data_IF_814160346099
#
_entry.id   IF_814160346099
#
_cell.length_a   1.000
_cell.length_b   1.000
_cell.length_c   1.000
_cell.angle_alpha   90.00
_cell.angle_beta   90.00
_cell.angle_gamma   90.00
#
_symmetry.space_group_name_H-M   'P 1'
#
loop_
_entity.id
_entity.type
_entity.pdbx_description
1 polymer ?
#
# COMPACT_ATOMS: atom_id res chain seq x y z
N UNK A 1 43.27 -4.36 13.19
CA UNK A 1 42.39 -4.87 14.30
C UNK A 1 41.16 -4.94 13.61
N UNK A 2 40.14 -5.86 12.69
CA UNK A 2 39.77 -6.19 11.74
C UNK A 2 38.65 -6.43 12.71
N UNK A 3 37.28 -5.57 12.35
CA UNK A 3 36.16 -5.74 13.15
C UNK A 3 35.32 -5.81 11.82
N UNK A 4 34.93 -6.97 11.44
CA UNK A 4 33.62 -8.05 10.73
C UNK A 4 32.50 -6.98 10.57
N UNK A 5 32.18 -6.19 10.08
CA UNK A 5 30.63 -5.95 9.89
C UNK A 5 29.85 -6.89 9.18
N UNK A 6 29.10 -7.85 9.80
CA UNK A 6 28.26 -8.95 8.92
C UNK A 6 27.04 -8.04 8.80
N UNK A 7 27.05 -7.36 7.25
CA UNK A 7 26.07 -7.18 6.18
C UNK A 7 25.22 -8.28 6.42
N UNK A 8 24.17 -8.46 6.68
CA UNK A 8 23.41 -9.63 6.41
C UNK A 8 23.00 -9.79 4.96
N UNK A 9 23.49 -10.31 3.75
CA UNK A 9 23.03 -10.43 2.84
C UNK A 9 22.28 -11.17 2.82
N UNK A 10 20.93 -10.53 2.33
CA UNK A 10 20.03 -11.73 1.81
C UNK A 10 20.55 -12.56 0.13
N UNK A 11 19.90 -13.83 0.09
CA UNK A 11 20.49 -14.77 -0.58
C UNK A 11 19.84 -14.15 -2.05
N UNK A 12 21.09 -14.21 -3.26
CA UNK A 12 20.49 -13.13 -4.04
C UNK A 12 19.25 -14.02 -4.45
N UNK A 13 18.74 -15.08 -4.51
CA UNK A 13 17.57 -16.03 -5.02
C UNK A 13 16.40 -15.30 -4.46
N UNK A 14 16.79 -14.78 -3.02
CA UNK A 14 15.37 -13.93 -2.58
C UNK A 14 14.42 -12.53 -2.92
N UNK A 15 16.26 -11.69 -3.69
CA UNK A 15 15.83 -9.82 -3.88
C UNK A 15 15.19 -10.68 -5.01
N UNK A 16 15.52 -11.59 -6.48
CA UNK A 16 15.08 -11.63 -7.66
C UNK A 16 13.78 -12.23 -7.49
N UNK A 17 13.34 -13.26 -6.80
CA UNK A 17 12.03 -13.36 -6.15
C UNK A 17 10.90 -12.17 -5.84
N UNK A 18 11.56 -11.35 -4.95
CA UNK A 18 10.54 -9.69 -4.74
C UNK A 18 10.94 -9.13 -6.10
N UNK A 19 11.51 -9.28 -6.84
CA UNK A 19 11.60 -7.99 -8.30
C UNK A 19 10.90 -8.55 -8.89
N UNK A 20 9.97 -10.38 -8.88
CA UNK A 20 9.52 -10.67 -9.81
C UNK A 20 7.98 -10.17 -9.44
N UNK A 21 7.84 -10.74 -8.09
CA UNK A 21 6.51 -10.71 -7.23
C UNK A 21 5.76 -8.63 -7.42
N UNK A 22 6.80 -7.82 -7.37
CA UNK A 22 6.62 -6.64 -7.35
C UNK A 22 6.19 -6.00 -8.98
N UNK A 23 7.01 -6.71 -9.90
CA UNK A 23 6.60 -6.47 -11.58
C UNK A 23 5.04 -6.98 -11.55
N UNK A 24 5.04 -8.11 -11.36
CA UNK A 24 3.86 -9.19 -11.64
C UNK A 24 2.54 -8.44 -11.12
N UNK A 25 2.73 -7.97 -9.01
CA UNK A 25 1.55 -7.07 -9.02
C UNK A 25 1.34 -6.14 -9.63
N UNK A 26 2.06 -5.01 -9.78
CA UNK A 26 1.74 -4.27 -10.79
C UNK A 26 1.40 -4.26 -12.22
N UNK A 27 2.07 -5.22 -12.54
CA UNK A 27 1.13 -5.37 -14.25
C UNK A 27 0.15 -5.89 -14.26
N UNK A 28 -0.51 -7.14 -13.35
CA UNK A 28 -1.86 -7.77 -13.14
C UNK A 28 -2.87 -7.10 -13.07
N UNK A 29 -1.98 -5.69 -11.88
CA UNK A 29 -3.45 -4.63 -11.59
C UNK A 29 -3.54 -3.26 -12.68
N UNK A 30 -2.46 -3.26 -13.53
CA UNK A 30 -2.63 -2.68 -14.36
C UNK A 30 -3.50 -3.06 -15.59
N UNK A 31 -3.89 -4.13 -15.63
CA UNK A 31 -4.27 -4.89 -16.42
C UNK A 31 -5.74 -5.31 -16.19
N UNK A 32 -6.23 -4.99 -15.00
CA UNK A 32 -7.33 -5.16 -13.74
C UNK A 32 -7.55 -6.43 -13.95
N UNK A 33 -6.15 -7.72 -13.69
CA UNK A 33 -6.86 -8.81 -13.40
C UNK A 33 -6.00 -9.04 -11.76
N UNK A 34 -7.23 -8.14 -11.01
CA UNK A 34 -7.24 -8.32 -9.67
C UNK A 34 -6.86 -9.63 -8.75
N UNK A 35 -7.95 -10.52 -8.96
CA UNK A 35 -7.80 -12.14 -8.30
C UNK A 35 -6.15 -12.42 -8.24
N UNK A 36 -5.90 -12.04 -9.55
CA UNK A 36 -4.47 -12.58 -9.74
C UNK A 36 -3.15 -12.00 -9.17
N UNK A 37 -3.68 -11.01 -8.78
CA UNK A 37 -2.86 -9.76 -8.53
C UNK A 37 -2.74 -9.70 -7.07
N UNK A 38 -3.43 -10.24 -6.40
CA UNK A 38 -3.97 -10.19 -4.73
C UNK A 38 -2.16 -10.68 -4.31
N UNK A 39 -2.24 -12.14 -4.50
CA UNK A 39 -0.89 -12.67 -4.09
C UNK A 39 0.51 -12.32 -4.59
N UNK A 40 0.74 -12.04 -5.55
CA UNK A 40 1.83 -10.56 -5.55
C UNK A 40 2.13 -9.39 -4.98
N UNK A 41 0.78 -9.22 -4.97
CA UNK A 41 0.94 -8.16 -4.18
C UNK A 41 0.79 -7.80 -2.42
N UNK A 42 0.43 -9.64 -1.92
CA UNK A 42 0.85 -9.47 -0.39
C UNK A 42 2.03 -9.60 -0.65
N UNK A 43 2.70 -10.46 -1.17
CA UNK A 43 4.12 -10.71 -0.90
C UNK A 43 4.95 -9.82 -1.30
N UNK A 44 5.00 -8.31 -2.46
CA UNK A 44 5.44 -7.57 -2.37
C UNK A 44 5.46 -6.28 -1.40
N UNK A 45 3.92 -6.53 -0.83
CA UNK A 45 4.04 -5.87 0.10
C UNK A 45 4.44 -5.79 1.83
N UNK A 46 4.14 -7.30 2.04
CA UNK A 46 4.86 -7.74 3.05
C UNK A 46 6.66 -7.59 3.02
N UNK A 47 7.18 -7.25 1.61
CA UNK A 47 8.56 -7.11 1.44
C UNK A 47 9.19 -5.74 1.69
N UNK A 48 8.05 -4.94 1.47
CA UNK A 48 8.35 -3.39 2.33
C UNK A 48 7.81 -2.80 0.88
N UNK A 49 7.67 -3.36 -0.37
CA UNK A 49 7.39 -2.98 -1.92
C UNK A 49 6.57 -1.58 -1.45
N UNK A 50 6.50 0.14 -1.27
CA UNK A 50 5.88 0.85 -1.36
C UNK A 50 4.51 1.13 -2.50
N UNK A 51 4.64 0.38 -3.53
CA UNK A 51 3.53 0.63 -4.54
C UNK A 51 2.81 -0.55 -4.31
N UNK A 52 3.23 -1.95 -3.81
CA UNK A 52 2.77 -2.85 -3.78
C UNK A 52 1.91 -2.44 -2.24
N UNK A 53 1.85 -1.81 -1.48
CA UNK A 53 1.56 -1.65 -0.29
C UNK A 53 0.27 -0.56 -0.56
N UNK A 54 0.44 0.00 -1.36
CA UNK A 54 -0.51 1.00 -1.87
C UNK A 54 -1.98 0.12 -2.68
N UNK A 55 -1.27 -0.51 -3.48
CA UNK A 55 -1.85 -1.50 -4.59
C UNK A 55 -2.53 -2.54 -3.94
N UNK A 56 -1.96 -3.24 -2.84
CA UNK A 56 -3.05 -4.21 -2.12
C UNK A 56 -3.94 -3.54 -0.94
N UNK A 57 -3.45 -2.09 -0.73
CA UNK A 57 -4.25 -1.04 -0.22
C UNK A 57 -6.02 -0.90 -1.23
N UNK A 58 -5.68 -0.67 -2.25
CA UNK A 58 -6.78 -0.54 -3.61
C UNK A 58 -7.72 -1.66 -3.69
N UNK A 59 -6.93 -2.77 -3.14
CA UNK A 59 -7.28 -4.25 -3.87
C UNK A 59 -8.61 -4.10 -2.55
N UNK A 60 -8.17 -4.30 -1.18
CA UNK A 60 -9.05 -4.38 -0.29
C UNK A 60 -10.43 -3.10 0.33
N UNK A 61 -9.60 -2.62 -0.57
CA UNK A 61 -11.23 -0.97 -0.20
C UNK A 61 -11.86 -1.28 -1.39
N UNK A 62 -11.54 -1.46 -2.68
CA UNK A 62 -12.87 -1.55 -3.17
C UNK A 62 -12.80 -3.19 -3.54
N UNK A 63 -12.61 -4.05 -2.67
CA UNK A 63 -13.14 -5.58 -3.01
C UNK A 63 -12.60 -6.38 -4.30
N UNK A 64 -11.23 -5.50 -4.89
CA UNK A 64 -11.37 -5.82 -6.10
C UNK A 64 -10.28 -7.51 -6.48
N UNK A 65 -11.07 -8.43 -6.94
CA UNK A 65 -10.81 -9.71 -6.74
C UNK A 65 -10.57 -10.56 -5.63
N UNK A 66 -10.92 -9.56 -4.61
CA UNK A 66 -10.73 -10.09 -2.76
C UNK A 66 -12.02 -9.42 -2.25
N UNK A 67 -12.04 -9.98 -1.07
CA UNK A 67 -13.28 -9.50 -0.05
C UNK A 67 -12.64 -8.46 0.69
N UNK A 68 -13.64 -6.98 0.35
CA UNK A 68 -13.44 -5.54 0.66
C UNK A 68 -12.83 -5.72 2.13
N UNK A 69 -12.08 -5.34 2.59
CA UNK A 69 -12.28 -4.65 3.95
C UNK A 69 -10.85 -3.19 4.26
N UNK A 70 -11.81 -2.37 4.52
CA UNK A 70 -11.39 -1.31 4.88
C UNK A 70 -10.10 -1.22 5.97
N UNK A 71 -10.31 -1.64 6.93
CA UNK A 71 -9.22 -2.18 8.54
C UNK A 71 -7.58 -2.27 7.67
N UNK A 72 -7.81 -3.41 6.51
CA UNK A 72 -6.76 -4.12 5.79
C UNK A 72 -6.21 -2.77 4.92
N UNK A 73 -7.32 -2.31 3.92
CA UNK A 73 -7.14 -1.15 3.17
C UNK A 73 -6.17 -0.23 4.11
N UNK A 74 -6.41 0.45 5.20
CA UNK A 74 -6.04 1.50 6.09
C UNK A 74 -4.70 1.07 6.24
N UNK A 75 -4.66 -0.09 6.73
CA UNK A 75 -3.37 -1.43 7.37
C UNK A 75 -2.03 -0.97 6.17
N UNK A 76 -2.40 -1.00 5.32
CA UNK A 76 -1.50 -1.30 3.77
C UNK A 76 -1.26 -0.04 3.63
N UNK A 77 -2.34 1.01 3.20
CA UNK A 77 -1.93 2.49 2.92
C UNK A 77 -1.28 3.03 3.88
N UNK A 78 -1.50 2.79 5.24
CA UNK A 78 -0.16 3.58 6.51
C UNK A 78 0.94 3.10 6.07
N UNK A 79 1.13 1.77 5.96
CA UNK A 79 2.76 1.25 6.08
C UNK A 79 3.03 2.12 4.48
N UNK A 80 2.72 2.72 3.78
CA UNK A 80 2.95 3.09 2.50
C UNK A 80 3.44 4.60 3.02
N UNK A 81 2.23 5.59 3.84
CA UNK A 81 2.30 6.72 4.23
C UNK A 81 3.96 6.97 5.04
N UNK A 82 3.68 5.70 5.71
CA UNK A 82 5.35 5.72 7.11
C UNK A 82 6.18 5.83 5.84
N UNK A 83 6.33 5.73 4.65
CA UNK A 83 7.92 5.48 3.67
C UNK A 83 7.14 6.47 3.21
N UNK A 84 6.71 7.78 3.27
CA UNK A 84 6.46 8.83 2.76
C UNK A 84 6.15 9.05 1.11
N UNK A 85 5.21 7.89 0.68
CA UNK A 85 4.40 7.56 0.05
C UNK A 85 3.67 8.48 -0.76
N UNK A 86 3.51 9.54 -1.52
CA UNK A 86 2.33 10.64 -1.80
C UNK A 86 1.57 10.04 -2.39
N UNK A 87 1.16 9.14 -3.28
CA UNK A 87 -0.13 8.45 -3.93
C UNK A 87 -0.87 7.55 -2.59
N UNK A 88 0.17 6.85 -1.69
CA UNK A 88 -0.59 6.56 -0.35
C UNK A 88 -1.50 7.73 0.78
N UNK A 89 -0.54 8.93 0.81
CA UNK A 89 -0.78 9.35 1.43
C UNK A 89 -2.67 10.81 0.63
N UNK A 90 -2.32 10.53 -0.64
CA UNK A 90 -3.34 10.55 -1.29
C UNK A 90 -4.85 10.18 -0.89
N UNK A 91 -4.57 8.80 -1.49
CA UNK A 91 -5.72 7.85 -1.51
C UNK A 91 -6.50 7.53 0.39
N UNK A 92 -5.55 7.55 1.28
CA UNK A 92 -5.77 7.75 2.60
C UNK A 92 -6.40 9.06 3.39
N UNK A 93 -5.78 10.32 2.65
CA UNK A 93 -6.42 11.09 3.00
C UNK A 93 -7.76 11.50 2.87
N UNK A 94 -7.54 11.22 1.40
CA UNK A 94 -9.19 11.49 0.56
C UNK A 94 -10.59 10.29 1.13
N UNK A 95 -9.96 8.95 1.71
CA UNK A 95 -10.77 7.90 2.54
C UNK A 95 -11.44 8.81 3.45
N UNK A 96 -10.55 9.55 4.50
CA UNK A 96 -10.99 10.07 5.55
C UNK A 96 -11.79 11.41 5.51
N UNK A 97 -11.29 12.05 4.52
CA UNK A 97 -12.06 13.42 3.86
C UNK A 97 -13.67 13.45 3.80
N UNK A 98 -13.62 12.23 3.04
CA UNK A 98 -14.93 11.38 2.66
C UNK A 98 -15.81 10.80 3.84
N UNK A 99 -14.93 9.39 4.54
CA UNK A 99 -15.77 8.78 5.21
C UNK A 99 -15.80 7.71 4.33
N UNK A 100 -14.90 7.57 3.18
CA UNK A 100 -16.43 6.50 1.77
C UNK A 100 -15.14 7.69 0.95
N UNK A 101 -15.97 7.67 -0.36
CA UNK A 101 -15.17 7.99 -1.66
C UNK A 101 -16.27 9.20 -1.98
N UNK A 102 -16.42 10.12 -3.17
CA UNK A 102 -16.76 11.85 -3.59
C UNK A 102 -18.17 10.95 -3.99
N UNK A 103 -18.34 9.68 -4.15
CA UNK A 103 -20.18 9.07 -4.10
C UNK A 103 -20.58 8.97 -2.86
N UNK A 104 -20.04 8.97 -1.54
CA UNK A 104 -20.67 8.61 -0.43
C UNK A 104 -20.04 8.37 0.91
N UNK A 105 -20.66 8.22 2.25
CA UNK A 105 -19.48 7.13 3.18
C UNK A 105 -19.64 5.40 2.78
N UNK A 106 -18.90 4.72 3.52
CA UNK A 106 -18.34 3.90 3.24
C UNK A 106 -18.17 3.26 4.45
N UNK A 107 -18.95 1.73 4.68
CA UNK A 107 -18.72 0.86 5.91
C UNK A 107 -17.02 0.69 6.38
N UNK A 108 -16.79 0.77 7.59
CA UNK A 108 -15.50 0.91 7.91
C UNK A 108 -14.54 2.24 7.64
N UNK A 109 -14.95 3.34 7.43
CA UNK A 109 -14.45 4.26 6.87
C UNK A 109 -15.12 5.55 7.88
N UNK A 110 -14.07 6.54 8.25
CA UNK A 110 -14.45 6.94 9.73
C UNK A 110 -14.42 8.44 8.95
N UNK A 111 -15.17 9.40 9.04
CA UNK A 111 -15.01 10.87 8.13
C UNK A 111 -13.92 11.33 9.38
N UNK A 112 -12.81 12.55 8.81
CA UNK A 112 -12.16 13.35 9.69
C UNK A 112 -11.47 14.14 9.06
N UNK A 113 -11.67 15.67 8.72
CA UNK A 113 -11.26 16.12 8.20
C UNK A 113 -9.88 16.36 9.05
N UNK A 114 -9.24 16.54 9.93
CA UNK A 114 -8.49 16.43 11.06
C UNK A 114 -7.36 15.53 10.23
N UNK A 115 -7.51 14.79 10.26
CA UNK A 115 -7.01 13.57 9.85
C UNK A 115 -6.15 13.22 8.29
N UNK A 116 -7.10 14.11 7.46
CA UNK A 116 -7.09 14.22 6.08
C UNK A 116 -6.39 15.62 5.93
N UNK A 117 -6.24 16.20 6.62
CA UNK A 117 -5.04 17.70 6.77
C UNK A 117 -4.18 17.05 6.78
N UNK A 118 -4.18 16.30 8.31
CA UNK A 118 -2.47 16.58 8.65
C UNK A 118 -2.02 15.32 7.46
N UNK A 119 -2.48 14.49 6.94
CA UNK A 119 -1.41 13.89 5.88
C UNK A 119 -1.58 14.30 4.85
N UNK A 120 -2.40 15.31 4.52
CA UNK A 120 -1.90 16.69 3.48
C UNK A 120 -1.34 17.63 3.86
N UNK A 121 -0.64 17.99 5.04
CA UNK A 121 0.32 18.66 5.06
C UNK A 121 1.70 17.70 5.33
N UNK A 122 1.76 16.36 5.62
CA UNK A 122 2.76 15.72 5.38
C UNK A 122 3.76 15.05 3.83
N UNK A 123 2.39 15.05 3.10
CA UNK A 123 3.14 15.39 1.68
C UNK A 123 3.23 16.72 1.27
N UNK A 124 3.10 17.78 1.69
CA UNK A 124 3.07 18.95 1.25
C UNK A 124 4.92 19.31 2.12
N UNK A 125 5.21 19.17 2.69
CA UNK A 125 6.00 19.04 3.69
C UNK A 125 7.56 18.01 3.10
N UNK A 126 7.94 18.01 1.92
CA UNK A 126 8.99 17.19 1.31
C UNK A 126 9.53 17.95 0.16
#
# INVERSE_FOLDING_TARGET
MLTLLIISALPQTVLSRTETDHQACQQLFDNARYSEASSPCQKAAQAGDVNAQTLLGELYDGGLGIDQNAALAKKWWQAAVDQRHVPAINLLALKFYYGGTVFGREAGWEQGYPKAMALWRLSAEE
#
